data_IF_134189696215
#
_entry.id   IF_134189696215
#
_cell.length_a   1.000
_cell.length_b   1.000
_cell.length_c   1.000
_cell.angle_alpha   90.00
_cell.angle_beta   90.00
_cell.angle_gamma   90.00
#
_symmetry.space_group_name_H-M   'P 1'
#
loop_
_entity.id
_entity.type
_entity.pdbx_description
1 polymer ?
#
# COMPACT_ATOMS: atom_id res chain seq x y z
N UNK A 1 -74.29 28.27 -32.54
CA UNK A 1 -73.32 27.63 -33.09
C UNK A 1 -73.59 26.14 -32.66
N UNK A 2 -74.50 25.03 -32.90
CA UNK A 2 -74.52 23.88 -31.85
C UNK A 2 -72.83 22.70 -32.54
N UNK A 3 -72.45 22.45 -31.82
CA UNK A 3 -71.29 21.84 -31.80
C UNK A 3 -72.16 20.46 -32.70
N UNK A 4 -71.08 19.47 -33.42
CA UNK A 4 -71.70 18.70 -34.05
C UNK A 4 -71.35 17.09 -33.52
N UNK A 5 -72.04 16.51 -33.40
CA UNK A 5 -71.88 15.43 -32.07
C UNK A 5 -71.10 14.43 -32.53
N UNK A 6 -70.47 14.41 -34.00
CA UNK A 6 -69.61 13.76 -33.91
C UNK A 6 -68.17 14.10 -33.57
N UNK A 7 -67.90 15.49 -33.74
CA UNK A 7 -66.55 16.07 -32.98
C UNK A 7 -66.47 15.77 -31.73
N UNK A 8 -67.58 16.53 -30.99
CA UNK A 8 -67.43 16.05 -29.71
C UNK A 8 -66.73 14.52 -29.28
N UNK A 9 -67.80 13.16 -29.89
CA UNK A 9 -66.92 12.20 -29.46
C UNK A 9 -65.40 11.61 -29.52
N UNK A 10 -65.22 12.41 -31.12
CA UNK A 10 -63.72 12.54 -31.41
C UNK A 10 -62.89 12.82 -30.20
N UNK A 11 -63.30 14.05 -29.72
CA UNK A 11 -62.84 14.97 -28.74
C UNK A 11 -62.57 14.14 -27.61
N UNK A 12 -63.65 13.36 -26.69
CA UNK A 12 -64.07 12.52 -25.66
C UNK A 12 -62.81 11.61 -25.80
N UNK A 13 -62.90 11.34 -27.04
CA UNK A 13 -61.92 9.74 -27.18
C UNK A 13 -60.54 10.28 -27.00
N UNK A 14 -60.28 11.23 -27.38
CA UNK A 14 -58.74 11.99 -27.18
C UNK A 14 -58.12 12.18 -25.69
N UNK A 15 -59.33 13.39 -25.45
CA UNK A 15 -59.50 13.42 -24.00
C UNK A 15 -58.83 11.72 -23.14
N UNK A 16 -60.10 10.49 -23.39
CA UNK A 16 -59.47 9.42 -22.33
C UNK A 16 -58.21 9.23 -22.82
N UNK A 17 -57.57 9.04 -23.54
CA UNK A 17 -56.46 8.90 -24.64
C UNK A 17 -55.72 9.43 -24.14
N UNK A 18 -55.80 10.81 -23.29
CA UNK A 18 -54.66 11.74 -22.83
C UNK A 18 -54.25 11.44 -21.29
N UNK A 19 -56.10 11.45 -20.77
CA UNK A 19 -55.71 10.66 -19.41
C UNK A 19 -54.92 9.57 -19.23
N UNK A 20 -55.51 8.89 -19.96
CA UNK A 20 -54.78 7.33 -20.10
C UNK A 20 -53.01 7.41 -19.86
N UNK A 21 -52.37 7.90 -20.51
CA UNK A 21 -50.72 8.59 -20.57
C UNK A 21 -50.68 9.23 -19.63
N UNK A 22 -51.41 10.12 -19.16
CA UNK A 22 -50.44 10.81 -17.50
C UNK A 22 -50.47 10.15 -16.74
N UNK A 23 -52.12 9.23 -16.61
CA UNK A 23 -51.57 8.20 -15.45
C UNK A 23 -50.54 7.54 -15.40
N UNK A 24 -49.94 6.56 -16.75
CA UNK A 24 -49.16 5.97 -17.19
C UNK A 24 -47.58 6.65 -16.72
N UNK A 25 -47.55 7.77 -17.03
CA UNK A 25 -46.35 8.66 -16.67
C UNK A 25 -46.50 9.29 -15.25
N UNK A 26 -47.20 9.29 -14.41
CA UNK A 26 -47.66 9.72 -13.42
C UNK A 26 -46.77 8.53 -12.50
N UNK A 27 -47.78 7.11 -12.50
CA UNK A 27 -47.17 5.74 -12.13
C UNK A 27 -45.77 5.46 -12.17
N UNK A 28 -45.25 5.59 -13.40
CA UNK A 28 -44.10 5.24 -13.75
C UNK A 28 -42.97 6.42 -13.01
N UNK A 29 -43.18 7.47 -12.52
CA UNK A 29 -42.43 8.54 -12.09
C UNK A 29 -42.53 8.61 -10.52
N UNK A 30 -43.48 7.90 -10.05
CA UNK A 30 -43.88 7.72 -8.32
C UNK A 30 -42.70 6.84 -8.17
N UNK A 31 -43.05 5.83 -9.38
CA UNK A 31 -42.33 4.30 -9.34
C UNK A 31 -40.52 4.62 -9.00
N UNK A 32 -40.20 5.38 -10.38
CA UNK A 32 -38.31 5.72 -10.18
C UNK A 32 -38.15 6.66 -8.72
N UNK A 33 -39.03 7.52 -8.39
CA UNK A 33 -38.79 8.10 -7.03
C UNK A 33 -38.77 7.65 -6.27
N UNK A 34 -39.19 7.14 -5.63
CA UNK A 34 -39.50 5.73 -4.21
C UNK A 34 -38.09 5.09 -4.31
N UNK A 35 -37.72 4.07 -5.96
CA UNK A 35 -36.84 3.34 -5.76
C UNK A 35 -35.32 4.62 -5.75
N UNK A 36 -35.34 6.11 -6.38
CA UNK A 36 -34.54 7.00 -6.07
C UNK A 36 -34.15 6.60 -4.35
N UNK A 37 -35.19 7.64 -4.00
CA UNK A 37 -34.94 7.38 -2.35
C UNK A 37 -34.75 6.37 -1.69
N UNK A 38 -35.07 5.36 -1.89
CA UNK A 38 -34.48 3.91 -1.37
C UNK A 38 -32.95 4.03 -1.38
N UNK A 39 -32.32 4.39 -2.46
CA UNK A 39 -30.92 4.15 -2.79
C UNK A 39 -30.14 5.23 -2.12
N UNK A 40 -30.91 6.12 -2.11
CA UNK A 40 -30.04 7.56 -1.48
C UNK A 40 -30.22 6.89 -0.03
N UNK A 41 -30.92 6.56 0.56
CA UNK A 41 -30.98 6.13 1.80
C UNK A 41 -29.88 5.00 2.07
N UNK A 42 -29.95 4.06 1.18
CA UNK A 42 -29.05 2.80 1.44
C UNK A 42 -27.93 3.38 0.81
N UNK A 43 -27.18 4.14 0.20
CA UNK A 43 -26.11 5.02 -0.17
C UNK A 43 -25.64 5.62 1.20
N UNK A 44 -26.02 6.51 1.85
CA UNK A 44 -26.57 7.11 3.11
C UNK A 44 -25.50 6.47 4.62
N UNK A 45 -26.74 5.25 4.50
CA UNK A 45 -26.19 4.34 5.23
C UNK A 45 -24.64 3.64 5.45
N UNK A 46 -24.55 3.12 3.70
CA UNK A 46 -23.24 2.79 3.56
C UNK A 46 -21.97 3.58 4.03
N UNK A 47 -22.41 5.14 3.29
CA UNK A 47 -21.06 5.87 3.65
C UNK A 47 -21.09 6.70 4.78
N UNK A 48 -21.56 6.51 5.74
CA UNK A 48 -21.78 6.84 6.59
C UNK A 48 -21.35 5.52 8.21
N UNK A 49 -21.15 4.15 7.41
CA UNK A 49 -20.73 3.48 7.86
C UNK A 49 -19.34 3.08 7.50
N UNK A 50 -19.13 3.69 6.16
CA UNK A 50 -17.71 3.47 6.09
C UNK A 50 -16.66 4.58 6.31
N UNK A 51 -17.46 5.87 6.70
CA UNK A 51 -16.92 7.16 7.65
C UNK A 51 -16.61 7.08 9.01
N UNK A 52 -17.13 6.49 9.67
CA UNK A 52 -17.03 5.86 11.10
C UNK A 52 -16.19 4.55 10.66
N UNK A 53 -15.71 3.47 10.36
CA UNK A 53 -14.85 3.03 10.10
C UNK A 53 -13.52 3.42 9.89
N UNK A 54 -13.64 4.29 8.99
CA UNK A 54 -12.32 5.16 8.51
C UNK A 54 -11.95 6.16 9.26
N UNK A 55 -12.48 7.21 10.01
CA UNK A 55 -12.60 7.79 11.32
C UNK A 55 -11.60 6.85 12.24
N UNK A 56 -11.88 5.85 13.10
CA UNK A 56 -11.63 4.96 13.50
C UNK A 56 -10.29 4.45 13.16
N UNK A 57 -9.91 4.06 12.01
CA UNK A 57 -8.86 3.67 11.51
C UNK A 57 -7.57 4.87 11.64
N UNK A 58 -7.90 6.14 11.19
CA UNK A 58 -7.55 7.17 11.36
C UNK A 58 -6.99 7.82 12.67
N UNK A 59 -8.07 6.97 13.66
CA UNK A 59 -7.61 7.31 14.91
C UNK A 59 -6.58 6.58 15.29
N UNK A 60 -6.55 4.96 15.13
CA UNK A 60 -5.89 3.56 15.70
C UNK A 60 -4.03 4.29 14.96
N UNK A 61 -4.21 4.79 13.42
CA UNK A 61 -3.28 5.50 12.92
C UNK A 61 -2.33 6.42 13.64
N UNK A 62 -2.82 7.37 13.94
CA UNK A 62 -2.35 7.96 14.74
C UNK A 62 -1.64 7.78 15.63
N UNK A 63 -2.59 7.05 17.07
CA UNK A 63 -1.99 6.72 18.24
C UNK A 63 -1.13 5.41 17.44
N UNK A 64 -0.69 4.99 16.75
CA UNK A 64 0.43 3.60 16.33
C UNK A 64 1.56 4.97 16.00
N UNK A 65 1.27 5.28 15.22
CA UNK A 65 2.46 6.71 14.84
C UNK A 65 2.90 7.13 15.86
N UNK A 66 1.66 7.93 17.18
CA UNK A 66 3.15 8.30 18.10
C UNK A 66 3.62 7.55 19.27
N UNK A 67 2.79 6.28 19.10
CA UNK A 67 3.87 5.50 19.61
C UNK A 67 5.09 4.94 19.49
N UNK A 68 5.17 5.03 17.82
CA UNK A 68 6.55 4.81 17.00
C UNK A 68 7.75 6.01 17.38
N UNK A 69 6.50 7.54 17.27
CA UNK A 69 7.75 8.58 17.96
C UNK A 69 8.32 8.68 18.94
N UNK A 70 7.32 8.07 19.74
CA UNK A 70 8.17 8.36 21.37
C UNK A 70 8.73 7.28 21.51
N UNK A 71 8.84 6.48 21.24
CA UNK A 71 9.89 5.06 21.01
C UNK A 71 10.80 5.12 20.36
N UNK A 72 12.03 5.38 20.98
CA UNK A 72 13.31 5.38 20.27
C UNK A 72 13.73 3.70 19.40
N UNK A 73 13.28 3.80 18.58
CA UNK A 73 12.65 2.55 18.14
C UNK A 73 14.47 1.96 17.53
N UNK A 74 15.67 2.54 17.99
CA UNK A 74 17.02 1.63 18.02
C UNK A 74 17.62 2.58 19.00
N UNK A 75 18.70 1.94 19.42
CA UNK A 75 19.52 2.14 20.60
C UNK A 75 20.44 3.27 20.07
N UNK A 76 20.53 4.22 21.08
CA UNK A 76 21.91 5.11 20.24
C UNK A 76 22.99 4.59 19.45
N UNK A 77 23.33 3.45 20.16
CA UNK A 77 24.48 3.10 19.46
C UNK A 77 24.42 2.55 17.96
N UNK A 78 23.42 1.56 17.62
CA UNK A 78 22.68 1.20 16.37
C UNK A 78 23.03 2.60 15.31
N UNK A 79 22.14 3.69 16.16
CA UNK A 79 22.17 5.01 15.05
C UNK A 79 23.32 5.29 14.54
N UNK A 80 24.19 5.82 15.94
CA UNK A 80 25.47 6.20 15.93
C UNK A 80 26.46 4.92 14.37
N UNK A 81 25.95 3.62 14.61
CA UNK A 81 26.70 3.06 14.06
C UNK A 81 26.14 3.00 12.72
N UNK A 82 25.04 3.19 12.00
CA UNK A 82 24.55 3.41 10.42
C UNK A 82 25.15 4.69 10.42
N UNK A 83 25.13 5.60 11.28
CA UNK A 83 25.43 7.21 10.66
C UNK A 83 27.06 6.59 10.20
N UNK A 84 27.78 6.35 11.16
CA UNK A 84 29.66 6.29 10.89
C UNK A 84 29.39 5.20 9.55
N UNK A 85 28.67 3.86 9.69
CA UNK A 85 28.72 3.29 8.28
C UNK A 85 28.49 3.77 7.14
N UNK A 86 27.14 5.06 6.92
CA UNK A 86 27.29 5.58 5.60
C UNK A 86 28.48 7.06 5.33
N UNK A 87 28.49 7.55 6.74
CA UNK A 87 29.60 7.91 5.73
C UNK A 87 31.08 7.80 5.34
N UNK A 88 31.35 6.21 6.19
CA UNK A 88 32.59 5.17 5.52
C UNK A 88 32.30 4.96 4.07
N UNK A 89 30.80 4.73 4.03
CA UNK A 89 30.10 4.12 2.47
C UNK A 89 30.59 5.41 1.63
N UNK A 90 30.54 6.74 2.00
CA UNK A 90 30.41 8.02 1.21
C UNK A 90 31.83 7.89 1.03
N UNK A 91 32.70 8.40 2.21
CA UNK A 91 34.22 8.18 1.57
C UNK A 91 34.58 7.50 0.82
N UNK A 92 34.16 6.05 1.09
CA UNK A 92 34.94 4.78 0.24
C UNK A 92 34.19 5.21 -1.63
N UNK A 93 33.43 5.83 -1.51
CA UNK A 93 32.68 5.86 -2.75
C UNK A 93 33.27 6.01 -3.92
N UNK A 94 33.93 7.51 -3.95
CA UNK A 94 34.83 7.70 -4.75
C UNK A 94 35.96 6.66 -5.66
N UNK A 95 36.71 5.91 -4.46
CA UNK A 95 37.22 4.95 -4.91
C UNK A 95 36.70 3.89 -5.33
N UNK A 96 35.47 3.17 -4.87
CA UNK A 96 34.58 2.11 -5.74
C UNK A 96 34.56 2.75 -6.89
N UNK A 97 33.85 4.20 -7.41
CA UNK A 97 33.55 4.17 -8.69
C UNK A 97 34.93 4.04 -9.70
N UNK A 98 36.16 4.99 -8.97
CA UNK A 98 37.23 4.79 -10.02
C UNK A 98 37.39 3.28 -10.30
N UNK A 99 37.78 2.42 -9.24
CA UNK A 99 37.39 0.89 -9.49
C UNK A 99 37.01 0.22 -10.40
N UNK A 100 35.32 0.34 -10.21
CA UNK A 100 34.02 -0.21 -10.89
C UNK A 100 34.35 0.60 -12.54
N UNK A 101 34.85 1.96 -12.71
CA UNK A 101 34.84 2.08 -14.04
C UNK A 101 36.12 1.75 -15.22
N UNK A 102 37.04 0.81 -13.83
CA UNK A 102 38.63 0.15 -14.73
C UNK A 102 39.74 0.98 -14.59
N UNK A 103 39.43 2.24 -13.62
CA UNK A 103 40.78 3.40 -13.60
C UNK A 103 41.32 3.22 -12.82
N UNK A 104 41.41 2.44 -11.75
CA UNK A 104 41.96 2.47 -10.60
C UNK A 104 41.91 1.18 -10.27
N UNK A 105 43.16 1.16 -8.97
CA UNK A 105 43.39 -0.40 -8.14
C UNK A 105 41.75 -0.69 -7.50
N UNK A 106 42.13 -1.82 -6.90
CA UNK A 106 41.04 -2.48 -6.29
C UNK A 106 40.87 -1.97 -4.85
N UNK A 107 39.47 -1.91 -4.53
CA UNK A 107 39.53 -0.93 -2.93
C UNK A 107 40.54 -1.90 -1.65
N UNK A 108 41.67 -1.61 -1.29
CA UNK A 108 42.63 -2.31 -0.31
C UNK A 108 41.57 -2.87 0.80
N UNK A 109 41.00 -4.29 0.79
CA UNK A 109 40.51 -4.16 2.33
C UNK A 109 41.40 -3.50 4.03
N UNK A 110 41.22 -2.60 4.15
CA UNK A 110 41.65 -2.36 5.31
C UNK A 110 41.93 -3.05 6.52
N UNK A 111 42.11 -4.28 6.49
CA UNK A 111 42.37 -5.39 7.46
C UNK A 111 43.65 -4.61 8.16
N UNK A 112 43.13 -4.36 9.47
CA UNK A 112 43.60 -3.28 10.59
C UNK A 112 45.38 -4.27 10.85
N UNK A 113 46.27 -3.22 10.32
CA UNK A 113 47.67 -4.07 11.16
C UNK A 113 47.42 -3.65 12.57
N UNK A 114 46.72 -4.22 13.45
CA UNK A 114 47.23 -4.02 14.76
C UNK A 114 48.63 -4.67 15.06
N UNK A 115 49.62 -3.75 15.96
CA UNK A 115 51.11 -4.05 15.89
C UNK A 115 51.33 -5.27 17.21
N UNK A 116 51.86 -6.51 16.60
CA UNK A 116 52.05 -7.16 18.04
C UNK A 116 51.35 -7.86 18.94
N UNK A 117 51.47 -9.36 18.52
CA UNK A 117 51.72 -10.04 19.57
C UNK A 117 52.35 -11.14 18.56
N UNK A 118 54.06 -11.81 19.60
CA UNK A 118 55.12 -12.57 19.02
C UNK A 118 54.42 -13.92 19.04
N UNK A 119 54.48 -14.86 18.05
CA UNK A 119 54.75 -16.43 18.15
C UNK A 119 54.35 -17.18 19.70
N UNK A 120 53.71 -18.11 20.11
CA UNK A 120 54.42 -19.19 20.97
C UNK A 120 53.39 -20.30 19.94
N UNK A 121 54.07 -21.41 19.78
CA UNK A 121 53.94 -22.56 18.75
C UNK A 121 53.86 -23.58 19.84
N UNK A 122 52.64 -24.32 20.00
CA UNK A 122 52.59 -25.33 21.02
C UNK A 122 51.19 -26.13 20.25
N UNK A 123 51.91 -27.58 20.02
CA UNK A 123 51.07 -28.56 19.87
C UNK A 123 50.34 -29.14 20.48
N UNK A 124 48.16 -29.38 19.95
CA UNK A 124 47.95 -30.65 20.24
C UNK A 124 46.93 -30.34 19.31
N UNK A 125 46.69 -31.97 19.14
CA UNK A 125 45.83 -31.96 17.80
C UNK A 125 44.11 -32.81 18.57
N UNK A 126 43.08 -32.06 17.79
CA UNK A 126 41.80 -32.60 17.91
C UNK A 126 40.96 -31.85 17.86
N UNK A 127 39.83 -32.20 16.97
CA UNK A 127 38.42 -31.98 16.11
C UNK A 127 38.46 -31.11 15.28
N UNK A 128 37.41 -32.36 14.49
CA UNK A 128 37.11 -31.72 13.16
C UNK A 128 36.71 -31.18 12.74
N UNK A 129 36.35 -31.26 10.89
CA UNK A 129 36.31 -30.37 10.23
C UNK A 129 35.01 -29.07 10.21
N UNK A 130 35.44 -27.72 9.68
CA UNK A 130 34.84 -26.91 9.65
C UNK A 130 33.59 -26.57 8.57
N UNK A 131 32.00 -26.64 9.68
CA UNK A 131 31.21 -26.44 9.09
C UNK A 131 30.89 -25.40 8.14
N UNK A 132 30.83 -25.51 7.29
CA UNK A 132 30.36 -23.88 6.27
C UNK A 132 29.04 -23.33 7.28
N UNK A 133 29.10 -22.40 7.87
CA UNK A 133 27.97 -21.93 8.58
C UNK A 133 28.47 -20.09 8.30
N UNK A 134 28.00 -19.70 6.63
CA UNK A 134 27.89 -18.44 6.40
C UNK A 134 27.48 -18.22 5.42
N UNK A 135 26.38 -19.37 4.74
CA UNK A 135 25.58 -18.78 3.43
C UNK A 135 23.86 -18.48 4.07
N UNK A 136 23.02 -17.61 3.26
CA UNK A 136 21.95 -18.08 3.50
C UNK A 136 21.07 -19.42 2.63
N UNK A 137 20.31 -19.65 2.77
CA UNK A 137 19.67 -20.79 2.02
C UNK A 137 19.28 -19.77 0.39
N UNK A 138 19.85 -20.23 -0.45
CA UNK A 138 19.21 -19.98 -2.13
C UNK A 138 17.64 -20.71 -2.23
N UNK A 139 16.61 -19.80 -2.85
CA UNK A 139 15.09 -19.95 -2.79
C UNK A 139 15.62 -20.93 -3.86
N UNK A 140 14.73 -22.75 -3.76
CA UNK A 140 14.54 -23.51 -4.78
C UNK A 140 13.81 -22.41 -5.50
N UNK A 141 14.17 -22.49 -6.78
CA UNK A 141 13.37 -23.23 -8.00
C UNK A 141 12.54 -24.16 -8.27
N UNK A 142 11.45 -24.52 -8.34
CA UNK A 142 10.38 -25.07 -8.22
C UNK A 142 10.56 -25.68 -10.12
N UNK A 143 11.11 -26.86 -10.19
CA UNK A 143 10.77 -27.23 -11.56
C UNK A 143 9.25 -27.62 -11.55
N UNK A 144 8.51 -26.78 -12.97
CA UNK A 144 7.16 -27.39 -12.90
C UNK A 144 7.06 -28.34 -13.52
N UNK A 145 6.29 -29.44 -13.19
CA UNK A 145 5.72 -30.47 -13.84
C UNK A 145 4.31 -30.56 -13.57
#
# INVERSE_FOLDING_TARGET
>A
MASNPCEEAKLSKKHEEILGKRVELLQKMESQYEQQKVRKKQQSLVSEAAQKRNAQLLQDLQELENRLRTKTLLHPDVINLETRYWASVEENLPAWERYFLGKGHPPVDEVRKSPGHRKQKEKNRALSPPQDKGRPPLPRTKSAM
#
